data_IF_905201398900
#
_entry.id   IF_905201398900
#
_cell.length_a   1.000
_cell.length_b   1.000
_cell.length_c   1.000
_cell.angle_alpha   90.00
_cell.angle_beta   90.00
_cell.angle_gamma   90.00
#
_symmetry.space_group_name_H-M   'P 1'
#
loop_
_entity.id
_entity.type
_entity.pdbx_description
1 polymer ?
#
# COMPACT_ATOMS: atom_id res chain seq x y z
N UNK A 1 -10.66 -9.04 -3.50
CA UNK A 1 -10.14 -8.35 -2.63
C UNK A 1 -9.22 -8.93 -1.64
N UNK A 2 -8.18 -8.73 -1.83
CA UNK A 2 -7.62 -8.86 -0.47
C UNK A 2 -7.78 -8.70 1.06
N UNK A 3 -8.35 -9.95 1.53
CA UNK A 3 -8.13 -9.52 2.81
C UNK A 3 -7.27 -9.73 3.85
N UNK A 4 -6.18 -10.72 3.40
CA UNK A 4 -5.12 -11.08 4.62
C UNK A 4 -3.67 -10.70 3.64
N UNK A 5 -2.59 -11.16 4.67
CA UNK A 5 -1.28 -10.71 3.80
C UNK A 5 -1.15 -11.47 2.40
N UNK A 6 -1.47 -12.67 2.59
CA UNK A 6 -1.12 -13.50 1.38
C UNK A 6 -1.74 -13.16 0.04
N UNK A 7 -2.94 -12.50 0.52
CA UNK A 7 -3.46 -12.06 -1.24
C UNK A 7 -3.27 -10.75 -1.23
N UNK A 8 -2.33 -9.89 -1.09
CA UNK A 8 -1.84 -8.50 -0.71
C UNK A 8 -0.53 -8.36 -1.80
N UNK A 9 -0.64 -7.89 -2.98
CA UNK A 9 0.94 -7.56 -4.06
C UNK A 9 1.83 -7.17 -3.30
N UNK A 10 1.89 -6.81 -2.06
CA UNK A 10 2.99 -6.12 -1.15
C UNK A 10 3.49 -7.70 -0.68
N UNK A 11 2.70 -8.55 -0.70
CA UNK A 11 3.53 -9.61 -0.04
C UNK A 11 4.22 -10.17 -0.42
N UNK A 12 5.48 -10.66 -0.45
CA UNK A 12 6.75 -11.10 -1.38
C UNK A 12 7.58 -12.44 -0.13
N UNK A 13 7.75 -12.82 -1.01
CA UNK A 13 9.03 -14.45 -0.09
C UNK A 13 8.26 -14.90 0.85
N UNK A 14 7.26 -15.43 0.52
CA UNK A 14 6.88 -16.32 0.79
C UNK A 14 7.28 -17.90 0.90
N UNK A 15 7.89 -18.31 2.51
CA UNK A 15 8.44 -19.88 2.50
C UNK A 15 7.21 -20.44 2.74
N UNK A 16 7.90 -21.96 2.90
CA UNK A 16 7.02 -23.15 3.53
C UNK A 16 6.14 -23.01 4.69
N UNK A 17 6.34 -22.01 5.22
CA UNK A 17 5.26 -21.94 6.87
C UNK A 17 4.64 -21.00 6.50
N UNK A 18 4.54 -20.26 5.66
CA UNK A 18 3.25 -19.71 5.46
C UNK A 18 4.26 -18.06 5.47
N UNK A 19 4.95 -17.53 5.88
CA UNK A 19 5.23 -16.64 6.50
C UNK A 19 6.17 -15.83 4.79
N UNK A 20 6.04 -14.30 4.94
CA UNK A 20 6.92 -13.52 3.72
C UNK A 20 6.49 -12.30 4.16
N UNK A 21 7.36 -11.38 3.53
CA UNK A 21 7.43 -9.94 4.01
C UNK A 21 6.46 -9.00 3.40
N UNK A 22 6.18 -7.95 4.13
CA UNK A 22 5.17 -6.85 3.18
C UNK A 22 6.11 -6.42 2.96
N UNK A 23 6.26 -5.73 1.18
CA UNK A 23 7.17 -4.61 1.33
C UNK A 23 6.54 -3.48 1.37
N UNK A 24 5.36 -3.02 1.66
CA UNK A 24 5.12 -1.49 2.15
C UNK A 24 5.62 -1.37 3.95
N UNK A 25 5.72 -2.42 4.70
CA UNK A 25 5.81 -2.04 5.82
C UNK A 25 7.31 -2.65 6.16
N UNK A 26 8.02 -3.45 5.34
CA UNK A 26 9.20 -4.21 5.69
C UNK A 26 9.39 -5.21 6.88
N UNK A 27 7.84 -6.18 7.30
CA UNK A 27 7.34 -6.42 8.26
C UNK A 27 7.61 -8.09 7.51
N UNK A 28 8.24 -8.99 8.86
CA UNK A 28 7.44 -10.32 8.08
C UNK A 28 6.13 -10.95 8.79
N UNK A 29 5.46 -11.37 7.86
CA UNK A 29 4.11 -10.97 8.19
C UNK A 29 3.94 -12.73 7.66
N UNK A 30 2.60 -13.43 8.66
CA UNK A 30 2.24 -14.96 8.06
C UNK A 30 1.30 -14.51 7.04
N UNK A 31 0.76 -15.46 5.99
CA UNK A 31 -0.40 -15.81 4.79
C UNK A 31 -1.75 -14.94 5.82
N UNK A 32 -1.80 -15.53 6.60
CA UNK A 32 -3.19 -15.49 6.97
C UNK A 32 -3.22 -13.91 7.99
N UNK A 33 -2.14 -13.17 7.80
CA UNK A 33 -2.58 -11.76 8.87
C UNK A 33 -3.51 -10.95 7.92
N UNK A 34 -4.07 -10.22 8.42
CA UNK A 34 -5.25 -9.21 8.15
C UNK A 34 -4.14 -8.20 7.88
N UNK A 35 -4.45 -7.72 6.85
CA UNK A 35 -4.05 -6.46 6.60
C UNK A 35 -4.30 -5.00 7.76
N UNK A 36 -3.00 -4.73 8.30
CA UNK A 36 -3.36 -3.45 9.15
C UNK A 36 -4.20 -2.35 8.30
N UNK A 37 -4.05 -2.12 7.19
CA UNK A 37 -4.47 -0.90 6.67
C UNK A 37 -5.82 -1.13 6.19
N UNK A 38 -6.45 -2.69 6.27
CA UNK A 38 -7.78 -2.85 5.88
C UNK A 38 -9.10 -1.98 6.40
N UNK A 39 -9.89 -1.32 6.02
CA UNK A 39 -10.68 -0.47 6.03
C UNK A 39 -10.59 0.83 6.93
N UNK A 40 -9.64 1.23 6.55
CA UNK A 40 -9.14 2.50 6.52
C UNK A 40 -8.42 2.55 8.04
N UNK A 41 -8.54 1.29 8.70
CA UNK A 41 -8.10 2.03 10.51
C UNK A 41 -6.70 2.43 10.64
N UNK A 42 -5.74 2.14 9.19
CA UNK A 42 -4.57 2.48 10.07
C UNK A 42 -4.14 3.77 8.68
N UNK A 43 -3.66 5.08 9.13
CA UNK A 43 -3.03 5.78 8.42
C UNK A 43 -1.57 5.54 7.57
N UNK A 44 -1.37 5.63 6.19
CA UNK A 44 -0.15 5.54 5.09
C UNK A 44 0.70 6.77 5.44
N UNK A 45 2.05 6.36 5.88
CA UNK A 45 3.38 7.20 6.27
C UNK A 45 3.46 8.14 4.85
N UNK A 46 3.94 8.87 4.59
CA UNK A 46 4.49 9.89 3.21
C UNK A 46 4.69 8.75 2.16
N UNK A 47 6.37 8.10 3.09
CA UNK A 47 7.02 7.18 2.40
C UNK A 47 5.77 5.66 1.62
N UNK A 48 5.06 5.26 2.62
CA UNK A 48 4.00 3.90 2.08
C UNK A 48 3.54 4.48 1.03
N UNK A 49 2.71 5.77 1.02
CA UNK A 49 1.90 6.67 0.02
C UNK A 49 2.59 6.37 -1.07
N UNK A 50 4.11 6.59 -1.52
CA UNK A 50 4.57 6.87 -2.69
C UNK A 50 4.93 5.58 -2.89
N UNK A 51 5.07 4.42 -2.28
CA UNK A 51 5.36 3.10 -2.41
C UNK A 51 4.15 2.83 -3.37
N UNK A 52 2.94 2.52 -2.20
CA UNK A 52 1.57 2.35 -3.04
C UNK A 52 0.90 3.24 -4.37
N UNK A 53 1.85 4.06 -4.83
CA UNK A 53 0.88 4.86 -5.60
C UNK A 53 1.76 4.41 -6.81
N UNK A 54 2.99 4.20 -6.81
CA UNK A 54 3.97 3.87 -7.68
C UNK A 54 3.51 1.78 -8.61
N UNK A 55 3.20 1.52 -7.11
CA UNK A 55 2.94 0.10 -7.53
C UNK A 55 1.91 0.34 -8.26
N UNK A 56 0.98 0.98 -7.77
CA UNK A 56 -0.57 1.78 -8.99
C UNK A 56 -0.23 1.80 -10.47
N UNK A 57 0.75 2.98 -10.68
CA UNK A 57 1.47 3.29 -11.62
C UNK A 57 1.73 2.59 -12.52
N UNK A 58 2.81 1.57 -12.24
CA UNK A 58 3.36 0.45 -12.71
C UNK A 58 2.21 -0.67 -13.33
N UNK A 59 1.36 -1.05 -12.14
CA UNK A 59 0.34 -2.15 -12.64
C UNK A 59 -0.28 -1.51 -13.81
N UNK A 60 -0.70 -0.54 -13.85
CA UNK A 60 -1.48 0.85 -15.08
C UNK A 60 -1.15 0.63 -16.18
N UNK A 61 0.07 0.64 -16.25
CA UNK A 61 0.88 1.12 -17.39
C UNK A 61 1.28 -0.78 -18.42
N UNK A 62 0.58 -1.41 -17.60
CA UNK A 62 1.18 -3.03 -18.03
C UNK A 62 2.11 -3.98 -17.76
N UNK A 63 2.91 -3.00 -16.42
CA UNK A 63 3.71 -4.08 -15.91
C UNK A 63 3.07 -5.23 -15.34
N UNK A 64 4.19 -6.52 -15.33
CA UNK A 64 3.42 -7.80 -14.87
C UNK A 64 3.15 -7.92 -12.93
N UNK A 65 2.80 -7.40 -12.33
CA UNK A 65 2.41 -7.38 -11.27
C UNK A 65 0.90 -7.14 -10.89
N UNK A 66 0.68 -7.68 -9.88
CA UNK A 66 -0.50 -7.38 -9.29
C UNK A 66 -1.63 -6.13 -9.02
N UNK A 67 -2.42 -6.12 -9.16
CA UNK A 67 -3.03 -4.99 -8.56
C UNK A 67 -2.81 -4.20 -6.95
N UNK A 68 -2.55 -2.96 -6.88
CA UNK A 68 -2.35 -2.94 -5.78
C UNK A 68 -4.05 -2.89 -4.57
N UNK A 69 -4.30 -3.68 -3.19
CA UNK A 69 -5.48 -3.53 -2.61
C UNK A 69 -6.08 -2.40 -2.61
N UNK A 70 -7.32 -2.04 -3.05
CA UNK A 70 -8.14 -0.77 -3.38
C UNK A 70 -8.30 -0.30 -1.87
N UNK A 71 -8.20 -0.74 -0.57
CA UNK A 71 -8.04 -0.24 0.99
C UNK A 71 -7.19 0.66 0.81
N UNK A 72 -5.53 0.05 0.28
CA UNK A 72 -4.49 0.78 0.81
C UNK A 72 -4.08 1.88 -0.86
N UNK A 73 -4.79 1.39 -1.73
CA UNK A 73 -4.63 2.35 -2.81
C UNK A 73 -6.06 3.84 -2.27
N UNK A 74 -6.63 3.62 -2.01
CA UNK A 74 -7.86 4.76 -1.44
C UNK A 74 -6.69 5.57 -0.53
N UNK A 75 -5.92 4.70 0.51
CA UNK A 75 -5.43 5.69 1.87
C UNK A 75 -4.34 6.81 0.92
N UNK A 76 -3.74 5.82 0.07
CA UNK A 76 -2.63 6.42 -0.68
C UNK A 76 -2.97 7.86 -1.17
N UNK A 77 -4.33 7.62 -2.22
CA UNK A 77 -4.85 8.95 -3.07
C UNK A 77 -5.43 9.74 -1.43
N UNK A 78 -5.72 9.69 -0.55
CA UNK A 78 -6.37 10.49 0.37
C UNK A 78 -5.07 11.17 0.86
N UNK A 79 -4.22 10.23 1.13
CA UNK A 79 -2.80 11.20 1.93
C UNK A 79 -2.52 11.91 0.78
N UNK A 80 -2.21 11.38 0.00
CA UNK A 80 -1.49 12.54 -1.17
C UNK A 80 -2.46 13.67 -1.63
N UNK A 81 -3.76 13.61 -2.01
CA UNK A 81 -4.53 14.95 -1.68
C UNK A 81 -4.66 15.95 -0.50
N UNK A 82 -4.45 15.03 1.01
CA UNK A 82 -3.95 16.07 1.61
C UNK A 82 -2.70 16.92 1.86
N UNK A 83 -1.56 16.12 1.40
CA UNK A 83 -0.59 16.58 1.23
C UNK A 83 -0.49 17.98 0.08
N UNK A 84 -1.09 17.18 -0.76
CA UNK A 84 -0.91 18.66 -2.02
C UNK A 84 -1.50 19.81 -1.84
N UNK A 85 -2.51 19.11 -0.84
CA UNK A 85 -3.55 20.49 -0.60
C UNK A 85 -2.87 21.60 0.48
N UNK A 86 -1.94 20.64 1.38
CA UNK A 86 -1.17 21.30 2.24
C UNK A 86 0.38 22.62 1.62
N UNK A 87 0.76 21.64 0.77
CA UNK A 87 1.98 22.76 0.15
C UNK A 87 1.51 23.52 -1.16
N UNK A 88 -0.26 23.28 -1.64
CA UNK A 88 -0.92 24.82 -2.31
C UNK A 88 -0.81 25.70 -1.46
N UNK A 89 -1.38 25.94 -0.10
CA UNK A 89 -1.69 26.52 1.21
C UNK A 89 0.45 27.15 1.44
N UNK A 90 0.91 26.25 1.42
CA UNK A 90 2.17 27.16 1.41
C UNK A 90 3.03 27.76 0.09
N UNK A 91 2.29 27.36 -0.85
CA UNK A 91 2.94 28.39 -1.88
C UNK A 91 2.05 29.57 -2.09
N UNK A 92 1.13 29.52 -1.29
CA UNK A 92 -0.01 30.84 -1.65
C UNK A 92 0.32 31.63 -1.00
N UNK A 93 1.16 32.10 -0.02
CA UNK A 93 1.78 32.79 0.62
C UNK A 93 2.90 33.53 0.27
#
# INVERSE_FOLDING_TARGET
MATHCGECSFFKHEDTDGYGICYLTGLVMAYTFKCSFEDGLKELTNEQAVKVLHHAQKWRRGDKIGMPPPALLGLAIDKSIRVLRQKIKEDKV
#
